data_IF_724730557902
#
_entry.id   IF_724730557902
#
_cell.length_a   1.000
_cell.length_b   1.000
_cell.length_c   1.000
_cell.angle_alpha   90.00
_cell.angle_beta   90.00
_cell.angle_gamma   90.00
#
_symmetry.space_group_name_H-M   'P 1'
#
loop_
_entity.id
_entity.type
_entity.pdbx_description
1 polymer ?
#
# COMPACT_ATOMS: atom_id res chain seq x y z
N UNK A 1 -0.20 5.23 0.52
CA UNK A 1 0.75 4.17 -0.08
C UNK A 1 -0.45 3.10 0.12
N UNK A 2 -0.88 1.66 -1.05
CA UNK A 2 -1.36 0.55 -0.28
C UNK A 2 -0.27 -0.50 -1.24
N UNK A 3 0.03 -1.46 -0.43
CA UNK A 3 1.31 -2.71 -0.79
C UNK A 3 0.76 -3.70 -0.37
N UNK A 4 2.04 -4.20 -0.57
CA UNK A 4 2.51 -6.10 -0.78
C UNK A 4 3.85 -5.50 0.62
N UNK A 5 3.41 -5.93 1.57
CA UNK A 5 5.09 -5.77 2.43
C UNK A 5 5.63 -6.83 3.20
N UNK A 6 6.98 -6.51 2.96
CA UNK A 6 7.34 -8.16 3.72
C UNK A 6 8.01 -7.37 4.82
N UNK A 7 7.32 -8.19 6.16
CA UNK A 7 7.77 -7.39 7.53
C UNK A 7 8.37 -8.66 8.53
N UNK A 8 8.36 -9.79 7.55
CA UNK A 8 9.05 -11.03 8.42
C UNK A 8 7.95 -11.49 9.38
N UNK A 9 6.92 -11.06 9.20
CA UNK A 9 5.51 -11.80 10.25
C UNK A 9 4.56 -12.74 9.67
N UNK A 10 3.60 -13.24 10.21
CA UNK A 10 2.72 -13.69 9.65
C UNK A 10 2.21 -13.42 8.48
N UNK A 11 1.58 -14.56 7.21
CA UNK A 11 0.83 -13.96 6.29
C UNK A 11 -0.70 -13.12 6.76
N UNK A 12 -0.73 -12.25 6.04
CA UNK A 12 -1.76 -10.99 6.58
C UNK A 12 -1.60 -10.31 7.53
N UNK A 13 -0.69 -10.09 8.40
CA UNK A 13 -0.18 -9.02 8.93
C UNK A 13 -0.22 -8.02 8.37
N UNK A 14 -1.27 -6.80 8.73
CA UNK A 14 -1.39 -5.72 8.30
C UNK A 14 -0.49 -4.60 9.08
N UNK A 15 -0.47 -3.68 8.26
CA UNK A 15 1.01 -2.41 9.00
C UNK A 15 0.47 -1.59 8.59
N UNK A 16 0.96 -0.41 8.95
CA UNK A 16 0.77 1.16 9.10
C UNK A 16 2.12 1.82 9.03
N UNK A 17 3.11 2.57 8.25
CA UNK A 17 4.79 2.82 8.23
C UNK A 17 4.24 4.17 7.98
N UNK A 18 4.96 5.02 8.62
CA UNK A 18 5.31 6.35 8.52
C UNK A 18 6.46 6.92 9.02
N UNK A 19 6.68 8.56 8.09
CA UNK A 19 7.75 8.70 8.70
C UNK A 19 8.98 7.70 8.52
N UNK A 20 10.52 7.22 9.30
CA UNK A 20 11.76 6.79 9.44
C UNK A 20 11.30 5.48 9.42
N UNK A 21 10.26 4.50 9.03
CA UNK A 21 9.69 3.21 9.27
C UNK A 21 9.34 3.06 7.53
N UNK A 22 9.45 4.16 6.90
CA UNK A 22 9.03 4.06 5.41
C UNK A 22 10.29 2.90 4.70
N UNK A 23 11.77 4.23 4.99
CA UNK A 23 13.00 3.29 3.66
C UNK A 23 13.26 2.53 4.25
N UNK A 24 12.98 1.86 5.20
CA UNK A 24 13.28 0.05 5.84
C UNK A 24 12.34 -0.97 4.85
N UNK A 25 10.91 -0.36 5.21
CA UNK A 25 9.61 -1.51 4.14
C UNK A 25 9.88 -1.35 3.00
N UNK A 26 10.51 -0.23 2.31
CA UNK A 26 10.70 0.19 0.99
C UNK A 26 11.96 -0.33 0.21
N UNK A 27 13.00 -0.92 1.47
CA UNK A 27 14.27 -1.50 0.94
C UNK A 27 14.20 -3.18 1.06
N UNK A 28 12.76 -3.63 1.74
CA UNK A 28 13.22 -5.12 2.17
C UNK A 28 12.58 -5.59 1.17
N UNK A 29 11.44 -5.46 0.22
CA UNK A 29 11.40 -5.88 -1.79
C UNK A 29 10.46 -4.80 -2.08
N UNK A 30 11.17 -4.31 -3.04
CA UNK A 30 10.49 -3.23 -3.54
C UNK A 30 10.15 -4.29 -5.37
N UNK A 31 8.85 -4.25 -5.51
CA UNK A 31 8.54 -5.07 -6.93
C UNK A 31 9.34 -3.82 -7.73
N UNK A 32 9.42 -4.28 -8.94
CA UNK A 32 10.03 -2.84 -10.28
C UNK A 32 9.08 -1.77 -9.91
N UNK A 33 8.23 -1.68 -9.62
CA UNK A 33 7.13 -0.64 -9.68
C UNK A 33 7.13 0.64 -8.71
N UNK A 34 8.05 -0.01 -8.02
CA UNK A 34 7.74 0.84 -6.51
C UNK A 34 9.21 1.46 -6.36
N UNK A 35 10.11 1.11 -7.66
CA UNK A 35 12.28 1.47 -7.19
C UNK A 35 11.65 2.86 -8.28
N UNK A 36 10.87 3.38 -8.69
CA UNK A 36 10.63 4.90 -9.38
C UNK A 36 10.22 5.64 -8.16
N UNK A 37 9.54 5.25 -7.57
CA UNK A 37 8.86 6.11 -5.95
C UNK A 37 10.05 6.20 -5.23
N UNK A 38 11.46 5.90 -5.15
CA UNK A 38 12.07 6.05 -3.95
C UNK A 38 12.98 6.91 -4.54
N UNK A 39 13.30 6.98 -6.18
CA UNK A 39 14.37 7.84 -7.04
C UNK A 39 13.17 9.23 -6.93
N UNK A 40 11.85 9.15 -7.11
CA UNK A 40 11.06 10.34 -7.15
C UNK A 40 11.41 10.72 -5.48
N UNK A 41 10.97 10.00 -4.49
CA UNK A 41 11.61 11.01 -3.01
C UNK A 41 12.56 11.59 -3.46
N UNK A 42 13.88 10.74 -3.49
CA UNK A 42 14.91 11.39 -2.87
C UNK A 42 15.31 12.34 -4.22
N UNK A 43 15.12 12.17 -5.22
CA UNK A 43 15.51 13.68 -5.88
C UNK A 43 14.54 14.97 -5.27
N UNK A 44 13.59 14.55 -5.09
CA UNK A 44 12.13 15.52 -4.49
C UNK A 44 12.70 16.34 -3.07
N UNK A 45 14.00 15.34 -2.11
CA UNK A 45 14.59 15.87 -1.06
C UNK A 45 15.89 16.60 -1.56
N UNK A 46 16.29 16.08 -2.61
CA UNK A 46 17.64 16.96 -2.89
C UNK A 46 17.02 18.56 -3.86
N UNK A 47 16.33 18.45 -4.34
CA UNK A 47 15.28 19.84 -4.54
C UNK A 47 14.73 20.62 -3.12
N UNK A 48 14.79 20.56 -2.07
CA UNK A 48 14.42 20.77 -1.09
C UNK A 48 12.74 21.32 -0.96
N UNK A 49 11.91 19.86 -2.06
CA UNK A 49 10.64 19.40 -1.99
C UNK A 49 10.40 18.27 -0.90
N UNK A 50 9.65 18.46 0.01
CA UNK A 50 9.67 17.35 0.91
C UNK A 50 8.13 17.24 1.15
N UNK A 51 7.69 15.72 0.43
CA UNK A 51 5.90 15.69 1.14
C UNK A 51 5.98 15.90 2.66
N UNK A 52 4.95 16.71 2.88
CA UNK A 52 4.43 16.93 4.14
C UNK A 52 4.37 15.53 5.28
N UNK A 53 3.56 14.57 4.54
CA UNK A 53 3.63 13.06 4.99
C UNK A 53 3.51 12.23 4.00
N UNK A 54 4.41 11.01 4.33
CA UNK A 54 3.68 9.48 3.53
C UNK A 54 3.21 8.79 4.58
N UNK A 55 2.31 7.93 4.22
CA UNK A 55 1.94 6.25 4.82
C UNK A 55 1.58 5.56 3.92
N UNK A 56 2.08 4.07 4.60
CA UNK A 56 1.86 2.76 3.29
C UNK A 56 1.11 2.28 4.50
N UNK A 57 -0.10 1.73 3.94
CA UNK A 57 -0.80 0.83 4.49
C UNK A 57 -0.16 -0.55 3.83
N UNK A 58 0.07 -1.28 4.77
CA UNK A 58 0.85 -2.16 4.07
C UNK A 58 0.27 -3.91 4.57
N UNK A 59 0.32 -4.90 3.99
CA UNK A 59 -0.07 -6.21 4.22
C UNK A 59 1.23 -7.40 3.91
N UNK A 60 1.13 -8.06 4.74
CA UNK A 60 2.33 -9.24 4.87
C UNK A 60 1.69 -10.22 3.69
N UNK A 61 2.33 -10.57 2.53
CA UNK A 61 2.28 -11.79 1.75
C UNK A 61 2.33 -13.26 2.19
N UNK A 62 1.39 -14.13 1.85
CA UNK A 62 2.05 -15.45 1.55
C UNK A 62 3.06 -15.74 0.95
N UNK A 63 3.13 -15.26 -0.51
CA UNK A 63 3.66 -15.85 -1.48
C UNK A 63 3.73 -14.45 -2.73
N UNK A 64 4.43 -14.49 -3.37
CA UNK A 64 4.76 -13.31 -4.48
C UNK A 64 5.02 -14.01 -5.90
N UNK A 65 4.71 -15.72 -5.69
CA UNK A 65 4.36 -16.73 -7.23
C UNK A 65 3.73 -15.64 -8.31
N UNK A 66 3.77 -15.62 -9.41
CA UNK A 66 3.02 -15.55 -10.34
C UNK A 66 1.83 -16.06 -10.45
N UNK A 67 0.74 -15.25 -10.49
CA UNK A 67 -0.87 -15.61 -10.18
C UNK A 67 -1.77 -13.82 -9.94
N UNK A 68 -2.95 -14.56 -10.05
CA UNK A 68 -4.31 -13.42 -10.05
C UNK A 68 -4.69 -13.74 -8.97
N UNK A 69 -4.70 -14.31 -8.11
CA UNK A 69 -5.10 -14.54 -6.84
C UNK A 69 -4.60 -14.06 -5.72
N UNK A 70 -5.46 -13.70 -4.55
CA UNK A 70 -4.94 -13.42 -3.38
C UNK A 70 -4.88 -15.04 -2.61
N UNK A 71 -4.20 -15.28 -1.62
CA UNK A 71 -3.80 -15.75 -0.67
C UNK A 71 -4.93 -15.58 0.34
N UNK A 72 -5.75 -16.77 1.08
CA UNK A 72 -7.02 -16.51 1.85
C UNK A 72 -6.49 -15.40 3.28
N UNK A 73 -5.13 -15.26 3.78
CA UNK A 73 -4.86 -14.64 4.59
C UNK A 73 -4.55 -13.44 4.17
N UNK A 74 -4.43 -12.98 2.60
CA UNK A 74 -4.66 -11.44 2.45
C UNK A 74 -5.94 -10.82 2.41
N UNK A 75 -6.59 -11.89 1.78
CA UNK A 75 -8.07 -11.74 1.45
C UNK A 75 -8.80 -11.60 2.35
N UNK A 76 -8.65 -12.18 3.75
CA UNK A 76 -9.49 -12.09 5.03
C UNK A 76 -8.72 -10.32 5.48
N UNK A 77 -7.84 -9.71 4.77
CA UNK A 77 -7.47 -8.45 5.47
C UNK A 77 -7.99 -7.42 4.51
N UNK A 78 -8.71 -7.56 3.55
CA UNK A 78 -9.18 -6.57 2.50
C UNK A 78 -9.98 -5.45 3.36
N UNK A 79 -10.63 -6.31 3.49
CA UNK A 79 -11.75 -4.97 4.35
C UNK A 79 -10.64 -4.08 5.18
N UNK A 80 -10.30 -4.74 6.15
CA UNK A 80 -9.10 -4.08 7.03
C UNK A 80 -8.73 -3.36 6.65
N UNK A 81 -7.73 -3.61 5.50
CA UNK A 81 -7.02 -2.10 4.72
C UNK A 81 -7.70 -1.48 4.26
N UNK A 82 -8.77 -1.44 3.63
CA UNK A 82 -9.91 -0.51 3.13
C UNK A 82 -10.51 0.44 4.36
N UNK A 83 -10.32 -0.16 5.27
CA UNK A 83 -10.68 0.91 6.43
C UNK A 83 -9.80 1.23 7.50
N UNK A 84 -8.44 1.26 6.70
CA UNK A 84 -7.30 1.55 7.84
C UNK A 84 -7.07 3.20 6.46
N UNK A 85 -6.95 2.85 5.49
CA UNK A 85 -7.03 3.57 4.17
C UNK A 85 -8.28 4.81 3.91
N UNK A 86 -9.21 4.39 4.72
CA UNK A 86 -10.54 5.09 5.12
C UNK A 86 -10.33 6.23 5.86
N UNK A 87 -9.37 5.87 7.40
CA UNK A 87 -9.27 6.38 8.13
C UNK A 87 -8.01 7.36 8.28
N UNK A 88 -6.94 7.02 7.24
CA UNK A 88 -5.80 7.98 6.55
C UNK A 88 -6.41 9.33 6.20
N UNK A 89 -7.70 8.51 4.53
CA UNK A 89 -7.85 9.97 4.21
C UNK A 89 -8.86 10.95 4.93
N UNK A 90 -9.44 10.73 5.80
CA UNK A 90 -9.92 11.16 7.22
C UNK A 90 -9.42 11.94 7.91
N UNK A 91 -8.40 11.52 8.11
CA UNK A 91 -7.37 12.30 8.73
C UNK A 91 -6.66 13.61 8.45
N UNK A 92 -6.56 13.29 7.13
CA UNK A 92 -6.40 14.29 5.99
C UNK A 92 -6.66 15.70 5.31
N UNK A 93 -8.49 15.24 6.14
CA UNK A 93 -9.28 15.80 5.61
C UNK A 93 -10.14 15.82 4.77
N UNK A 94 -9.89 14.87 3.74
CA UNK A 94 -10.66 13.84 2.51
C UNK A 94 -11.99 13.59 3.22
N UNK A 95 -13.19 13.68 2.36
CA UNK A 95 -14.65 13.35 2.63
C UNK A 95 -14.41 12.37 1.60
N UNK A 96 -14.91 11.15 2.26
CA UNK A 96 -15.25 9.86 1.52
C UNK A 96 -16.94 9.28 1.25
N UNK A 97 -17.32 8.91 -0.10
CA UNK A 97 -18.31 8.62 -0.03
C UNK A 97 -18.80 7.54 -0.73
N UNK A 98 -19.36 6.25 -0.56
CA UNK A 98 -19.34 5.28 -0.87
C UNK A 98 -20.25 5.64 -2.41
N UNK A 99 -19.10 4.83 -3.19
CA UNK A 99 -19.43 5.15 -4.72
C UNK A 99 -20.61 3.75 -5.05
N UNK A 100 -21.29 3.84 -6.16
CA UNK A 100 -21.47 2.64 -6.65
C UNK A 100 -21.11 1.61 -6.91
N UNK A 101 -21.41 0.26 -7.43
CA UNK A 101 -20.52 -0.59 -7.79
C UNK A 101 -20.18 0.14 -9.16
N UNK A 102 -18.93 -0.19 -9.75
CA UNK A 102 -19.09 0.06 -11.39
C UNK A 102 -19.85 -0.90 -12.11
N UNK A 103 -20.06 -0.99 -13.10
CA UNK A 103 -21.01 -1.46 -14.27
C UNK A 103 -19.80 -3.00 -13.94
N UNK A 104 -20.19 -3.94 -13.91
CA UNK A 104 -19.34 -4.97 -13.66
C UNK A 104 -18.05 -5.15 -15.55
N UNK A 105 -16.82 -4.64 -15.07
CA UNK A 105 -15.77 -4.97 -15.86
C UNK A 105 -15.40 -6.02 -16.21
N UNK A 106 -15.73 -6.78 -17.47
CA UNK A 106 -15.77 -7.90 -17.73
C UNK A 106 -14.22 -7.51 -18.07
N UNK A 107 -13.29 -8.63 -17.87
CA UNK A 107 -11.69 -8.48 -18.09
C UNK A 107 -11.59 -9.70 -19.70
N UNK A 108 -12.43 -10.12 -19.92
CA UNK A 108 -12.25 -11.23 -20.42
C UNK A 108 -13.31 -10.96 -22.20
N UNK A 109 -12.55 -9.95 -23.09
CA UNK A 109 -12.57 -10.00 -24.31
C UNK A 109 -11.31 -9.48 -25.08
#
# INVERSE_FOLDING_TARGET
MVDAVETGKQPGFCVRLVGEELPSALDTKLSPHQLGLKDLLGAAQLMGRTLPELVLVGVQPKSLALGSELSAEVNLQVETMKGAVLKELERIGAHVEPVSPPPSYRWDQ
#
